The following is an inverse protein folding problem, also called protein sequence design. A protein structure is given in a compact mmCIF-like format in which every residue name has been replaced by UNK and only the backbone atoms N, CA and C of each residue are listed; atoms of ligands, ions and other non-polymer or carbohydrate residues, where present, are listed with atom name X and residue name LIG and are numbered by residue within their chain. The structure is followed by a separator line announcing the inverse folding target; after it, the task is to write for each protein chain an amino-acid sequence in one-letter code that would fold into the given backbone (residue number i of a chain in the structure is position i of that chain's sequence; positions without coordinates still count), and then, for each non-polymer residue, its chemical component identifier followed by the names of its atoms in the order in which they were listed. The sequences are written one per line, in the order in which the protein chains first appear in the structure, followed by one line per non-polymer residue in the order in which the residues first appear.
data_IF_032122127317
#
_entry.id   IF_032122127317
#
_cell.length_a   1.000
_cell.length_b   1.000
_cell.length_c   1.000
_cell.angle_alpha   90.00
_cell.angle_beta   90.00
_cell.angle_gamma   90.00
#
_symmetry.space_group_name_H-M   'P 1'
#
loop_
_entity.id
_entity.type
_entity.pdbx_description
1 polymer ?
#
# COMPACT_ATOMS: atom_id res chain seq x y z
N UNK A 1 6.04 -8.94 40.19
CA UNK A 1 4.89 -8.09 39.30
C UNK A 1 3.86 -8.23 39.45
N UNK A 2 3.04 -6.92 40.46
CA UNK A 2 1.75 -6.98 40.67
C UNK A 2 0.75 -7.51 39.87
N UNK A 3 -0.31 -8.48 40.67
CA UNK A 3 -1.50 -8.83 39.54
C UNK A 3 -1.94 -8.26 38.65
N UNK A 4 -2.39 -6.55 38.84
CA UNK A 4 -2.84 -5.71 38.00
C UNK A 4 -1.83 -5.44 36.94
N UNK A 5 -0.35 -5.97 36.89
CA UNK A 5 0.64 -5.37 35.90
C UNK A 5 0.51 -6.72 34.99
N UNK A 6 0.63 -7.91 35.74
CA UNK A 6 0.49 -9.13 34.60
C UNK A 6 -0.96 -9.15 33.87
N UNK A 7 -1.80 -8.53 34.37
CA UNK A 7 -3.32 -8.58 33.76
C UNK A 7 -3.36 -7.90 32.36
N UNK A 8 -2.63 -6.68 32.89
CA UNK A 8 -2.24 -5.41 32.07
C UNK A 8 -1.22 -5.59 30.73
N UNK A 9 -0.61 -6.87 31.02
CA UNK A 9 0.51 -7.62 30.22
C UNK A 9 -0.19 -8.33 29.12
N UNK A 10 -0.88 -9.28 30.13
CA UNK A 10 -1.87 -10.32 29.39
C UNK A 10 -3.01 -9.79 28.33
N UNK A 11 -3.61 -8.48 28.58
CA UNK A 11 -4.39 -8.04 27.97
C UNK A 11 -4.24 -7.59 26.86
N UNK A 12 -3.25 -6.47 27.19
CA UNK A 12 -2.68 -6.07 26.09
C UNK A 12 -1.41 -6.54 25.01
N UNK A 13 -0.90 -8.12 25.86
CA UNK A 13 -0.98 -8.82 24.47
C UNK A 13 -1.19 -9.58 23.83
N UNK A 14 -2.67 -9.41 24.02
CA UNK A 14 -3.41 -10.67 23.30
C UNK A 14 -4.75 -9.70 22.46
N UNK A 15 -3.67 -8.63 22.18
CA UNK A 15 -4.15 -7.48 20.63
C UNK A 15 -3.80 -8.05 19.24
N UNK A 16 -5.21 -8.57 18.62
CA UNK A 16 -4.88 -9.35 17.35
C UNK A 16 -4.70 -8.10 16.55
N UNK A 17 -5.86 -7.20 16.36
CA UNK A 17 -5.72 -6.48 14.97
C UNK A 17 -6.49 -4.99 16.03
N UNK A 18 -5.62 -4.02 14.76
CA UNK A 18 -6.31 -2.77 15.60
C UNK A 18 -6.89 -2.00 14.05
N UNK A 19 -7.53 -2.04 13.62
CA UNK A 19 -8.80 -1.11 13.05
C UNK A 19 -9.07 -0.20 13.33
N UNK A 20 -8.52 0.90 13.55
CA UNK A 20 -8.88 2.27 13.96
C UNK A 20 -9.41 3.20 13.02
N UNK A 21 -9.82 2.80 11.60
CA UNK A 21 -10.52 3.88 10.83
C UNK A 21 -11.94 3.10 11.03
N UNK A 22 -12.64 2.05 11.40
CA UNK A 22 -13.42 1.33 12.03
C UNK A 22 -13.70 1.60 13.34
N UNK A 23 -13.11 1.99 13.83
CA UNK A 23 -13.04 2.21 15.35
C UNK A 23 -13.30 0.66 16.24
N UNK A 24 -12.14 -0.39 15.48
CA UNK A 24 -12.50 -1.30 16.17
C UNK A 24 -10.96 -1.83 16.76
N UNK A 25 -11.02 -2.72 17.74
CA UNK A 25 -9.78 -3.53 18.39
C UNK A 25 -10.27 -4.48 18.70
N UNK A 26 -9.42 -5.50 18.07
CA UNK A 26 -9.72 -7.32 18.34
C UNK A 26 -8.58 -7.88 19.09
N UNK A 27 -9.16 -8.68 20.65
CA UNK A 27 -8.58 -9.27 21.25
C UNK A 27 -8.44 -11.01 21.23
N UNK A 28 -7.37 -11.30 21.33
CA UNK A 28 -7.47 -13.39 21.23
C UNK A 28 -8.56 -14.05 22.41
N UNK A 29 -9.87 -14.00 21.73
CA UNK A 29 -10.52 -14.49 23.27
C UNK A 29 -10.49 -15.75 23.96
N UNK A 30 -9.22 -16.37 23.68
CA UNK A 30 -8.86 -17.37 24.38
C UNK A 30 -7.85 -16.53 25.57
N UNK A 31 -7.78 -15.74 25.78
CA UNK A 31 -6.83 -14.96 26.74
C UNK A 31 -7.56 -13.55 27.02
N UNK A 32 -8.86 -13.09 27.25
CA UNK A 32 -9.36 -12.26 27.24
C UNK A 32 -10.71 -12.70 27.59
N UNK A 33 -11.32 -12.11 28.55
CA UNK A 33 -12.86 -12.59 28.53
C UNK A 33 -13.96 -11.47 27.87
N UNK A 34 -15.09 -11.55 27.80
CA UNK A 34 -16.03 -10.24 27.61
C UNK A 34 -15.49 -9.37 29.08
N UNK A 35 -15.54 -10.17 29.62
CA UNK A 35 -16.29 -9.02 31.70
C UNK A 35 -14.97 -7.93 31.11
N UNK A 36 -13.80 -8.53 31.18
CA UNK A 36 -12.32 -8.21 31.34
C UNK A 36 -12.38 -6.65 30.33
N UNK A 37 -12.41 -7.07 29.32
CA UNK A 37 -13.20 -5.79 28.10
C UNK A 37 -14.21 -4.71 28.45
N UNK A 38 -15.07 -5.22 28.77
CA UNK A 38 -16.13 -4.20 29.69
C UNK A 38 -15.67 -3.30 30.67
N UNK A 39 -14.62 -3.10 31.55
CA UNK A 39 -13.76 -2.78 32.39
C UNK A 39 -13.09 -1.37 31.68
N UNK A 40 -12.42 -1.95 30.47
CA UNK A 40 -11.56 -0.95 29.99
C UNK A 40 -12.28 0.38 29.26
N UNK A 41 -11.51 1.20 29.43
CA UNK A 41 -11.97 2.59 28.98
C UNK A 41 -10.70 3.04 27.60
N UNK A 42 -11.67 3.48 26.92
CA UNK A 42 -10.33 4.14 25.66
C UNK A 42 -10.19 5.50 25.19
N UNK A 43 -9.42 6.06 25.20
CA UNK A 43 -8.94 7.58 25.47
C UNK A 43 -7.78 7.68 23.80
N UNK A 44 -8.00 8.97 23.37
CA UNK A 44 -7.05 9.55 22.20
C UNK A 44 -6.34 10.51 22.57
N UNK A 45 -4.97 10.66 22.21
CA UNK A 45 -4.79 12.09 22.42
C UNK A 45 -4.26 12.37 20.76
N UNK A 46 -4.87 13.27 20.47
CA UNK A 46 -4.60 14.43 19.40
C UNK A 46 -3.37 14.73 19.14
N UNK A 47 -3.32 15.76 18.11
CA UNK A 47 -1.81 16.32 17.72
C UNK A 47 -1.57 17.87 18.65
N UNK A 48 -2.65 18.11 19.09
CA UNK A 48 -2.67 19.12 20.07
C UNK A 48 -2.52 18.64 21.27
N UNK A 49 -1.76 17.70 21.90
CA UNK A 49 -1.95 16.71 23.22
C UNK A 49 -3.22 17.11 23.98
N UNK A 50 -4.51 17.10 23.26
CA UNK A 50 -5.86 17.18 23.92
C UNK A 50 -6.14 15.43 23.93
N UNK A 51 -6.65 15.20 25.04
CA UNK A 51 -6.77 13.96 25.35
C UNK A 51 -8.55 13.89 25.51
N UNK A 52 -9.37 12.79 24.78
CA UNK A 52 -10.42 12.65 23.95
C UNK A 52 -10.92 11.08 25.19
N UNK A 53 -11.94 11.18 25.61
CA UNK A 53 -12.37 9.52 25.62
C UNK A 53 -13.48 9.34 25.14
N UNK A 54 -13.64 7.75 24.46
CA UNK A 54 -14.43 7.73 23.94
C UNK A 54 -15.02 6.29 24.30
N UNK A 55 -16.67 6.46 23.76
CA UNK A 55 -17.25 5.89 23.94
C UNK A 55 -17.39 4.47 23.60
N UNK A 56 -17.12 3.43 24.60
CA UNK A 56 -16.99 2.16 23.99
C UNK A 56 -17.77 0.84 24.26
N UNK A 57 -17.93 -0.19 23.17
CA UNK A 57 -18.82 -0.62 23.22
C UNK A 57 -18.25 -2.47 23.19
N UNK A 58 -18.68 -3.02 23.85
CA UNK A 58 -17.83 -4.30 23.62
C UNK A 58 -18.42 -5.36 23.37
N UNK A 59 -18.29 -6.27 22.44
CA UNK A 59 -18.93 -7.52 21.22
C UNK A 59 -17.80 -8.49 21.21
N UNK A 60 -18.22 -10.07 22.73
CA UNK A 60 -17.19 -10.81 22.65
C UNK A 60 -15.71 -10.05 23.09
N UNK A 61 -14.88 -10.74 22.26
CA UNK A 61 -13.54 -10.39 22.26
C UNK A 61 -12.77 -9.30 21.55
N UNK A 62 -14.00 -8.32 20.88
CA UNK A 62 -14.21 -6.97 20.29
C UNK A 62 -14.02 -5.40 21.14
N UNK A 63 -13.57 -5.03 20.83
CA UNK A 63 -13.82 -3.19 21.63
C UNK A 63 -14.13 -2.52 20.19
N UNK A 64 -15.06 -1.84 20.18
CA UNK A 64 -15.81 -0.91 19.07
C UNK A 64 -15.74 0.32 20.02
N UNK A 65 -15.49 1.82 19.57
CA UNK A 65 -15.53 2.99 20.13
C UNK A 65 -16.52 3.88 18.61
N UNK A 66 -16.70 4.44 19.39
CA UNK A 66 -17.14 5.97 18.32
C UNK A 66 -16.08 6.69 17.22
N UNK A 67 -16.68 6.96 16.47
CA UNK A 67 -15.96 7.30 15.30
C UNK A 67 -15.15 8.26 15.91
N UNK A 68 -13.12 8.21 15.06
CA UNK A 68 -12.23 8.95 15.76
C UNK A 68 -12.53 10.32 15.72
N UNK A 69 -12.62 11.30 16.67
CA UNK A 69 -12.24 12.52 16.02
C UNK A 69 -11.63 13.21 14.68
N UNK A 70 -12.47 13.87 14.23
CA UNK A 70 -12.35 14.13 12.81
C UNK A 70 -10.95 15.14 12.85
N UNK A 71 -11.17 15.96 13.55
CA UNK A 71 -10.43 17.67 13.25
C UNK A 71 -8.87 17.40 13.66
N UNK A 72 -8.43 16.41 14.14
CA UNK A 72 -6.81 17.23 14.16
C UNK A 72 -6.46 15.06 14.10
N UNK A 73 -5.54 15.08 13.99
CA UNK A 73 -4.46 13.77 13.79
C UNK A 73 -4.52 13.30 15.06
N UNK A 74 -4.60 11.78 15.25
CA UNK A 74 -4.63 11.04 16.49
C UNK A 74 -2.87 10.80 16.47
N UNK A 75 -2.59 11.27 17.67
CA UNK A 75 -0.70 10.63 17.70
C UNK A 75 -0.37 9.12 18.62
N UNK A 76 -1.74 9.22 19.83
CA UNK A 76 -1.83 7.92 20.76
C UNK A 76 -3.10 7.39 20.74
N UNK A 77 -3.59 6.07 20.94
CA UNK A 77 -4.86 5.49 21.67
C UNK A 77 -3.85 4.84 23.15
N UNK A 78 -4.83 4.76 23.99
CA UNK A 78 -4.68 3.89 25.35
C UNK A 78 -6.12 3.44 25.83
N UNK A 79 -6.20 2.48 25.63
CA UNK A 79 -6.78 1.36 26.36
C UNK A 79 -6.19 1.77 28.50
N UNK A 80 -7.10 1.49 29.44
CA UNK A 80 -7.22 1.55 30.54
C UNK A 80 -7.87 0.79 31.46
N UNK A 81 -7.78 0.43 32.38
CA UNK A 81 -8.57 0.03 33.43
C UNK A 81 -8.16 0.86 34.69
N UNK A 82 -9.21 1.62 35.32
CA UNK A 82 -9.13 2.37 36.09
C UNK A 82 -7.58 3.76 35.76
N UNK A 83 -6.42 4.26 36.42
CA UNK A 83 -5.75 4.58 36.21
C UNK A 83 -4.64 4.10 35.55
N UNK A 84 -4.79 2.51 35.38
CA UNK A 84 -3.78 1.70 34.83
C UNK A 84 -3.84 1.79 33.49
N UNK A 85 -2.68 1.43 32.61
CA UNK A 85 -2.69 1.55 31.05
C UNK A 85 -2.49 -0.05 30.92
N UNK A 86 -3.45 -0.22 29.94
CA UNK A 86 -3.32 -1.39 29.85
C UNK A 86 -2.63 -1.76 28.24
N UNK A 87 -3.32 -0.86 27.39
CA UNK A 87 -2.64 -0.72 26.00
C UNK A 87 -2.23 0.50 25.75
N UNK A 88 -1.31 0.45 25.22
CA UNK A 88 -0.78 1.78 24.21
C UNK A 88 -0.25 1.57 22.92
N UNK A 89 -1.48 2.19 22.13
CA UNK A 89 -1.02 2.20 20.02
C UNK A 89 -0.15 3.47 20.57
N UNK A 90 1.28 4.11 20.35
CA UNK A 90 1.99 5.38 19.48
C UNK A 90 2.33 5.37 18.76
N UNK A 91 2.53 6.60 18.41
CA UNK A 91 3.15 7.03 16.74
C UNK A 91 2.60 6.97 16.11
N UNK A 92 0.76 7.12 16.17
CA UNK A 92 0.26 7.37 15.29
C UNK A 92 -0.30 8.76 14.04
N UNK A 93 0.49 9.21 14.44
CA UNK A 93 0.90 10.45 13.59
C UNK A 93 2.28 11.39 13.41
N UNK A 94 2.90 11.47 12.39
CA UNK A 94 4.28 11.83 12.38
C UNK A 94 4.47 13.67 12.22
N UNK A 95 4.28 14.69 12.73
CA UNK A 95 3.89 15.86 12.59
C UNK A 95 4.87 16.76 11.69
N UNK A 96 6.11 16.35 11.63
CA UNK A 96 7.34 17.14 10.86
C UNK A 96 8.10 15.60 9.84
N UNK A 97 8.76 16.26 9.16
CA UNK A 97 9.50 15.61 8.05
C UNK A 97 10.13 14.44 8.99
N UNK A 98 11.70 14.94 9.76
CA UNK A 98 12.06 14.29 10.69
C UNK A 98 11.73 13.26 11.37
N UNK A 99 10.29 13.46 12.15
CA UNK A 99 9.66 12.22 12.98
C UNK A 99 9.01 11.41 11.59
N UNK A 100 8.37 11.79 10.27
CA UNK A 100 8.58 10.89 9.63
C UNK A 100 9.40 9.78 8.50
N UNK A 101 10.57 10.75 8.44
CA UNK A 101 11.81 9.96 8.29
C UNK A 101 11.91 9.08 9.39
N UNK A 102 11.95 9.43 10.17
CA UNK A 102 12.99 8.41 11.70
C UNK A 102 11.38 7.41 11.81
N UNK A 103 10.19 7.78 11.49
CA UNK A 103 8.97 6.70 12.25
C UNK A 103 8.24 5.82 10.83
N UNK A 104 8.06 6.58 10.03
CA UNK A 104 6.89 5.63 9.12
C UNK A 104 7.58 5.99 7.62
N UNK A 105 8.94 6.34 7.32
CA UNK A 105 9.48 6.33 6.06
C UNK A 105 9.86 4.82 5.26
N UNK A 106 10.16 3.70 6.53
CA UNK A 106 10.75 2.53 5.87
C UNK A 106 10.01 1.53 6.48
N UNK A 107 10.03 0.82 5.73
CA UNK A 107 9.11 -0.78 5.87
C UNK A 107 9.29 -1.13 7.31
N UNK A 108 10.42 -1.03 7.64
CA UNK A 108 11.42 -1.62 8.58
C UNK A 108 10.82 -0.89 10.11
N UNK A 109 10.25 0.20 10.37
CA UNK A 109 9.94 0.84 11.12
C UNK A 109 8.14 1.57 11.06
N UNK A 110 7.19 0.76 10.01
CA UNK A 110 6.06 0.73 10.31
C UNK A 110 5.53 -0.38 10.73
N UNK A 111 4.38 -0.18 11.23
CA UNK A 111 3.70 -1.43 11.82
C UNK A 111 3.53 -2.83 10.73
N UNK A 112 3.83 -3.56 11.58
CA UNK A 112 3.20 -5.24 11.07
C UNK A 112 2.11 -5.41 11.31
N UNK A 113 0.79 -4.39 11.15
CA UNK A 113 -0.55 -4.57 11.07
C UNK A 113 -0.90 -4.09 9.93
N UNK A 114 -1.86 -4.55 8.61
CA UNK A 114 -1.95 -3.72 7.96
C UNK A 114 -3.16 -2.44 8.07
N UNK A 115 -4.11 -3.02 8.98
CA UNK A 115 -4.92 -1.89 9.48
C UNK A 115 -3.90 -0.65 10.13
N UNK A 116 -3.19 -0.97 11.24
CA UNK A 116 -2.80 0.18 11.05
C UNK A 116 -1.59 0.68 10.70
N UNK A 117 -1.36 0.45 9.43
CA UNK A 117 -0.61 0.99 8.26
C UNK A 117 -1.53 1.99 7.28
N UNK A 118 -2.61 1.31 7.46
CA UNK A 118 -3.38 1.91 6.35
C UNK A 118 -3.89 3.28 7.55
N UNK A 119 -4.35 3.21 8.61
CA UNK A 119 -4.86 4.03 9.56
C UNK A 119 -3.76 5.02 9.25
N UNK A 120 -2.28 5.27 10.12
CA UNK A 120 -1.43 6.50 9.68
C UNK A 120 -0.98 6.51 8.49
N UNK A 121 -1.06 6.08 7.32
CA UNK A 121 -0.99 6.85 6.09
C UNK A 121 -2.48 7.14 5.84
N UNK A 122 -3.48 7.31 5.83
CA UNK A 122 -4.02 7.91 5.81
C UNK A 122 -4.92 9.14 6.12
N UNK A 123 -4.57 9.16 7.91
CA UNK A 123 -3.96 10.29 8.26
C UNK A 123 -2.72 11.60 8.18
N UNK A 124 -1.66 10.72 7.76
CA UNK A 124 -0.90 11.74 7.04
C UNK A 124 -0.95 12.21 5.98
N UNK A 125 -1.58 11.90 4.89
CA UNK A 125 -2.29 12.27 4.04
C UNK A 125 -2.93 13.27 3.73
N UNK A 126 -3.90 13.29 5.07
CA UNK A 126 -4.72 14.22 5.09
C UNK A 126 -4.35 15.46 5.46
N UNK A 127 -3.46 15.09 6.81
CA UNK A 127 -3.48 16.37 7.99
C UNK A 127 -1.72 16.38 7.95
N UNK A 128 -0.80 15.97 7.29
CA UNK A 128 0.82 16.47 7.21
C UNK A 128 0.94 17.25 6.70
N UNK A 129 1.76 18.61 6.91
CA UNK A 129 2.21 19.96 6.42
C UNK A 129 3.48 19.72 6.23
N UNK A 130 4.37 18.94 6.14
CA UNK A 130 5.92 18.80 5.86
C UNK A 130 5.36 18.59 4.01
N UNK A 131 7.07 17.58 3.05
CA UNK A 131 7.01 17.71 1.95
C UNK A 131 5.70 17.03 1.64
N UNK A 132 5.20 17.82 0.60
CA UNK A 132 3.80 17.23 0.00
C UNK A 132 4.49 15.32 -0.89
N UNK A 133 5.70 15.51 -1.21
CA UNK A 133 6.18 14.28 -1.88
C UNK A 133 5.66 12.70 -0.27
N UNK A 134 5.78 12.82 0.85
CA UNK A 134 5.50 12.20 1.91
C UNK A 134 4.23 12.05 2.01
N UNK A 135 3.39 13.09 1.93
CA UNK A 135 2.00 12.36 1.96
C UNK A 135 1.56 11.84 0.38
N UNK A 136 1.99 12.24 -0.89
CA UNK A 136 1.79 11.08 -2.21
C UNK A 136 2.45 9.67 -1.56
N UNK A 137 3.85 9.62 -0.88
CA UNK A 137 3.91 8.24 -0.51
C UNK A 137 2.94 7.51 0.36
N UNK A 138 2.50 8.51 1.59
CA UNK A 138 0.75 7.18 2.29
C UNK A 138 0.64 7.60 0.94
N UNK A 139 -0.57 7.95 0.38
CA UNK A 139 -1.41 7.78 -0.78
C UNK A 139 -1.20 5.72 -1.04
N UNK A 140 0.19 6.08 -1.62
CA UNK A 140 0.62 4.79 -2.21
C UNK A 140 0.81 3.63 -0.97
N UNK A 141 1.01 4.02 0.02
CA UNK A 141 1.01 2.78 0.98
C UNK A 141 -0.18 2.70 1.48
N UNK A 142 -1.17 3.24 1.72
CA UNK A 142 -2.60 3.01 1.65
C UNK A 142 -3.20 2.32 0.32
N UNK A 143 -3.04 2.57 -0.98
CA UNK A 143 -3.43 1.76 -2.06
C UNK A 143 -2.94 0.37 -2.21
N UNK A 144 -1.78 0.02 -1.36
CA UNK A 144 -1.35 -1.03 -0.96
C UNK A 144 -1.97 -1.77 0.26
N UNK A 145 -1.97 -1.11 1.37
CA UNK A 145 -2.78 -2.10 2.50
C UNK A 145 -4.22 -1.81 1.91
N UNK A 146 -4.90 -1.38 1.18
CA UNK A 146 -6.59 -1.08 1.36
C UNK A 146 -6.92 -2.64 -0.37
N UNK A 147 -5.81 -2.92 -0.39
CA UNK A 147 -5.71 -3.89 -2.11
C UNK A 147 -5.47 -5.12 -0.76
N UNK A 148 -4.80 -5.02 0.36
CA UNK A 148 -4.45 -6.63 0.89
C UNK A 148 -5.83 -6.92 1.77
N UNK A 149 -6.10 -5.99 2.22
CA UNK A 149 -7.50 -6.06 3.51
C UNK A 149 -8.90 -5.86 2.68
N UNK A 150 -9.11 -6.21 1.41
CA UNK A 150 -10.21 -6.28 0.89
C UNK A 150 -11.39 -5.74 1.31
N UNK A 151 -11.14 -4.53 1.66
CA UNK A 151 -12.49 -3.70 2.59
C UNK A 151 -12.88 -2.99 1.36
N UNK A 152 -14.33 -2.97 1.02
CA UNK A 152 -14.29 -1.51 -0.21
C UNK A 152 -14.23 -0.40 -0.14
N UNK A 153 -14.70 0.06 1.52
CA UNK A 153 -14.43 1.42 1.80
C UNK A 153 -13.19 1.99 1.91
N UNK A 154 -12.75 1.20 2.23
CA UNK A 154 -10.93 1.63 1.99
C UNK A 154 -10.27 1.69 1.08
N UNK A 155 -10.80 0.67 -0.06
CA UNK A 155 -10.12 0.60 -1.30
C UNK A 155 -10.32 1.95 -2.25
N UNK A 156 -11.78 2.24 -2.32
CA UNK A 156 -12.20 3.73 -2.66
C UNK A 156 -11.91 4.73 -1.86
N UNK A 157 -11.48 4.91 -0.59
CA UNK A 157 -11.01 5.61 0.23
C UNK A 157 -9.56 5.98 -0.53
N UNK A 158 -8.45 4.77 -0.58
CA UNK A 158 -7.34 5.10 -1.10
C UNK A 158 -7.35 5.52 -2.96
N UNK A 159 -8.49 4.99 -3.09
CA UNK A 159 -8.32 5.32 -4.73
C UNK A 159 -8.75 7.18 -4.89
N UNK A 160 -9.24 7.34 -4.01
CA UNK A 160 -9.63 9.66 -3.81
C UNK A 160 -8.13 9.67 -3.56
N UNK A 161 -7.16 9.25 -3.06
CA UNK A 161 -6.11 9.79 -2.53
C UNK A 161 -4.95 9.79 -3.28
N UNK A 162 -5.13 8.39 -4.11
CA UNK A 162 -4.12 7.99 -4.88
C UNK A 162 -4.46 8.99 -6.22
N UNK A 163 -5.63 9.36 -6.29
CA UNK A 163 -6.41 10.14 -7.26
C UNK A 163 -6.23 12.09 -7.09
N UNK A 164 -6.24 12.27 -5.99
CA UNK A 164 -6.11 13.28 -5.54
C UNK A 164 -4.27 13.51 -5.65
N UNK A 165 -3.72 12.21 -4.86
CA UNK A 165 -1.96 12.56 -5.66
C UNK A 165 -1.71 12.95 -6.68
N UNK A 166 -2.19 12.23 -8.10
CA UNK A 166 -1.61 13.00 -9.05
C UNK A 166 -2.00 14.40 -9.44
N UNK A 167 -2.91 15.48 -8.67
CA UNK A 167 -3.25 16.00 -8.96
C UNK A 167 -2.19 17.09 -8.27
N UNK A 168 -1.45 16.90 -7.15
CA UNK A 168 -0.79 17.32 -6.44
C UNK A 168 0.59 17.01 -6.97
N UNK A 169 1.12 16.33 -7.62
CA UNK A 169 2.40 16.25 -8.41
C UNK A 169 3.15 16.94 -8.99
N UNK A 170 2.55 18.30 -9.79
CA UNK A 170 3.01 19.36 -10.11
C UNK A 170 3.48 20.13 -9.17
N UNK A 171 2.93 20.17 -7.78
CA UNK A 171 3.48 20.98 -6.37
C UNK A 171 4.46 19.96 -6.04
N UNK A 172 5.20 19.25 -6.48
CA UNK A 172 6.73 18.53 -5.77
C UNK A 172 7.92 19.24 -6.23
N UNK A 173 9.01 18.90 -5.51
CA UNK A 173 9.80 19.45 -6.38
C UNK A 173 10.79 18.17 -6.97
N UNK A 174 11.43 18.69 -8.28
CA UNK A 174 12.63 17.60 -7.90
C UNK A 174 13.65 17.10 -7.32
N UNK A 175 13.05 16.26 -6.37
CA UNK A 175 14.18 16.05 -5.20
C UNK A 175 15.23 15.44 -5.47
N UNK A 176 16.72 15.49 -4.85
CA UNK A 176 17.53 14.17 -5.36
C UNK A 176 17.01 12.72 -4.56
N UNK A 177 16.09 13.04 -4.08
CA UNK A 177 15.71 11.78 -2.81
C UNK A 177 14.60 11.29 -3.86
N UNK A 178 14.66 9.95 -4.31
CA UNK A 178 13.55 8.81 -5.11
C UNK A 178 12.41 8.84 -4.06
N UNK A 179 12.63 9.47 -2.82
CA UNK A 179 10.84 9.38 -2.21
C UNK A 179 10.33 10.40 -2.67
N UNK A 180 11.12 11.47 -2.87
CA UNK A 180 10.60 13.04 -3.07
C UNK A 180 10.45 13.28 -4.41
N UNK A 181 11.41 12.44 -5.28
CA UNK A 181 10.97 12.54 -6.72
C UNK A 181 9.71 12.58 -7.72
N UNK A 182 9.17 13.84 -7.94
CA UNK A 182 7.90 13.97 -8.59
C UNK A 182 8.07 12.57 -9.92
N UNK A 183 9.16 12.15 -10.65
CA UNK A 183 8.50 11.36 -11.59
C UNK A 183 8.49 10.08 -10.50
N UNK A 184 9.50 9.67 -10.36
CA UNK A 184 8.99 8.54 -9.06
C UNK A 184 7.71 8.51 -8.47
N UNK A 185 7.74 9.62 -7.71
CA UNK A 185 5.92 9.50 -7.32
C UNK A 185 4.83 9.55 -8.19
N UNK A 186 5.13 9.57 -9.70
CA UNK A 186 3.71 9.68 -10.38
C UNK A 186 3.71 8.32 -10.67
N UNK A 187 5.04 7.17 -11.52
CA UNK A 187 5.10 6.12 -11.46
C UNK A 187 4.37 5.05 -10.41
N UNK A 188 4.71 5.57 -9.80
CA UNK A 188 4.86 4.51 -7.96
C UNK A 188 2.72 4.80 -7.42
N UNK A 189 1.98 6.16 -7.73
CA UNK A 189 0.72 6.31 -7.90
C UNK A 189 -0.23 5.26 -8.77
N UNK A 190 0.54 5.80 -10.14
CA UNK A 190 -0.18 5.21 -11.15
C UNK A 190 -0.09 3.40 -10.90
N UNK A 191 1.09 3.16 -10.33
CA UNK A 191 1.86 1.20 -10.12
C UNK A 191 0.43 1.05 -8.53
N UNK A 192 -0.10 1.67 -8.14
CA UNK A 192 -0.73 1.46 -7.00
C UNK A 192 -2.09 1.50 -7.50
N UNK A 193 -2.24 2.40 -8.28
CA UNK A 193 -3.80 2.29 -8.74
C UNK A 193 -4.47 1.33 -9.24
N UNK A 194 -3.73 0.92 -10.03
CA UNK A 194 -3.98 -0.52 -10.90
C UNK A 194 -4.13 -1.62 -10.06
N UNK A 195 -3.39 -1.52 -9.10
CA UNK A 195 -3.39 -2.50 -7.98
C UNK A 195 -4.59 -2.51 -7.47
N UNK A 196 -5.29 -0.74 -6.61
CA UNK A 196 -6.52 -0.70 -6.30
C UNK A 196 -7.97 -1.16 -6.92
N UNK A 197 -7.43 -0.87 -8.48
CA UNK A 197 -8.55 -1.46 -9.39
C UNK A 197 -8.55 -2.60 -9.70
N UNK A 198 -7.74 -3.99 -10.00
CA UNK A 198 -7.73 -5.31 -9.91
C UNK A 198 -8.16 -5.92 -8.23
N UNK A 199 -7.85 -4.87 -7.14
CA UNK A 199 -8.57 -5.02 -5.74
C UNK A 199 -9.99 -5.08 -5.52
N UNK A 200 -10.30 -3.66 -6.16
CA UNK A 200 -11.79 -3.48 -5.93
C UNK A 200 -12.79 -3.50 -7.25
N UNK A 201 -12.38 -4.62 -7.88
CA UNK A 201 -12.90 -5.55 -9.09
C UNK A 201 -13.22 -4.06 -10.18
N UNK A 202 -12.35 -3.40 -10.42
CA UNK A 202 -12.84 -2.52 -11.52
C UNK A 202 -11.62 -3.14 -13.24
N UNK A 203 -11.88 -3.35 -13.72
CA UNK A 203 -11.68 -4.43 -14.63
C UNK A 203 -10.81 -2.83 -16.15
N UNK A 204 -11.79 -2.16 -16.11
CA UNK A 204 -11.87 -1.42 -17.14
C UNK A 204 -10.45 -0.24 -16.83
N UNK A 205 -11.04 0.27 -15.51
CA UNK A 205 -10.05 1.38 -14.69
C UNK A 205 -8.51 0.20 -14.75
N UNK A 206 -8.22 -0.65 -14.18
CA UNK A 206 -7.24 -1.45 -14.10
C UNK A 206 -6.38 -1.30 -15.70
N UNK A 207 -7.20 -1.54 -16.85
CA UNK A 207 -6.70 -1.18 -18.26
C UNK A 207 -5.98 0.10 -18.61
N UNK A 208 -6.87 1.04 -18.43
CA UNK A 208 -6.62 2.33 -18.58
C UNK A 208 -5.63 2.76 -17.64
N UNK A 209 -4.88 2.61 -16.35
CA UNK A 209 -4.23 3.30 -15.47
C UNK A 209 -2.77 2.43 -15.98
N UNK A 210 -2.86 0.87 -16.62
CA UNK A 210 -2.00 0.57 -17.27
C UNK A 210 -1.21 0.87 -18.60
N UNK A 211 -2.36 1.32 -19.55
CA UNK A 211 -2.17 2.45 -20.86
C UNK A 211 -1.42 3.77 -20.49
N UNK A 212 -2.34 4.30 -19.43
CA UNK A 212 -1.68 6.13 -19.37
C UNK A 212 -0.67 5.60 -18.50
N UNK A 213 0.60 5.10 -17.34
CA UNK A 213 1.43 4.04 -17.06
C UNK A 213 2.44 4.34 -18.41
N UNK A 214 1.97 3.52 -19.95
CA UNK A 214 2.65 2.98 -21.13
C UNK A 214 3.20 4.62 -21.56
N UNK A 215 2.02 4.82 -21.76
CA UNK A 215 1.53 6.13 -22.59
C UNK A 215 2.65 7.25 -21.79
N UNK A 216 2.99 7.47 -20.16
CA UNK A 216 4.08 8.23 -19.92
C UNK A 216 5.19 8.08 -19.63
N UNK A 217 5.33 6.69 -20.12
CA UNK A 217 7.09 6.29 -20.77
C UNK A 217 7.70 6.43 -21.74
N UNK A 218 6.28 6.39 -22.67
CA UNK A 218 6.73 6.15 -24.26
C UNK A 218 7.69 7.31 -24.85
N UNK A 219 7.57 8.66 -24.25
CA UNK A 219 8.40 9.97 -24.46
C UNK A 219 9.75 9.94 -24.24
N UNK A 220 9.93 8.95 -22.61
CA UNK A 220 11.50 8.98 -23.05
C UNK A 220 12.29 10.76 -22.03
N UNK A 221 10.82 11.31 -21.71
CA UNK A 221 11.24 12.22 -21.27
C UNK A 221 11.84 12.49 -19.56
N UNK A 222 11.50 11.41 -19.10
CA UNK A 222 12.39 11.04 -17.59
C UNK A 222 13.54 11.36 -17.56
N UNK A 223 14.21 12.44 -16.20
CA UNK A 223 15.29 12.91 -15.48
C UNK A 223 16.54 11.51 -15.50
N UNK A 224 15.98 10.76 -14.94
CA UNK A 224 16.19 9.24 -14.18
C UNK A 224 15.27 8.13 -14.42
N UNK A 225 15.99 7.31 -15.13
CA UNK A 225 14.80 5.98 -15.60
C UNK A 225 15.20 4.73 -14.08
N UNK A 226 16.13 4.82 -13.62
CA UNK A 226 16.70 4.08 -12.90
C UNK A 226 15.89 3.85 -11.49
N UNK A 227 15.11 4.99 -11.11
CA UNK A 227 14.36 4.71 -9.57
C UNK A 227 13.01 4.26 -10.14
N UNK A 228 12.59 4.94 -11.30
CA UNK A 228 11.26 4.33 -11.80
C UNK A 228 11.28 2.70 -12.50
N UNK A 229 12.06 2.20 -12.99
CA UNK A 229 11.87 1.15 -13.55
C UNK A 229 11.71 -0.20 -13.68
N UNK A 230 11.89 -0.06 -11.52
CA UNK A 230 10.68 -1.36 -11.65
C UNK A 230 9.96 -1.53 -11.73
N UNK A 231 8.89 -0.31 -11.44
CA UNK A 231 7.49 -0.08 -11.14
C UNK A 231 7.24 0.13 -12.50
N UNK A 232 7.57 0.39 -13.71
CA UNK A 232 7.44 0.17 -14.90
C UNK A 232 7.63 -0.58 -15.61
N UNK A 233 8.74 -1.74 -15.03
CA UNK A 233 8.83 -3.00 -15.60
C UNK A 233 7.87 -3.98 -14.83
N UNK A 234 7.29 -4.46 -14.13
CA UNK A 234 6.40 -5.06 -13.72
C UNK A 234 4.87 -4.63 -14.00
N UNK A 235 4.86 -3.20 -14.59
CA UNK A 235 3.51 -2.70 -14.93
C UNK A 235 3.35 -3.31 -16.55
N UNK A 236 4.42 -2.95 -17.38
CA UNK A 236 4.46 -3.23 -18.77
C UNK A 236 4.17 -4.93 -18.91
N UNK A 237 4.99 -5.65 -17.90
CA UNK A 237 4.63 -6.88 -17.41
C UNK A 237 3.14 -7.62 -17.74
N UNK A 238 2.60 -6.79 -16.67
CA UNK A 238 1.21 -7.27 -16.54
C UNK A 238 -0.03 -6.72 -18.29
N UNK A 239 0.73 -5.80 -18.55
CA UNK A 239 -0.12 -5.01 -20.00
C UNK A 239 0.48 -5.55 -21.11
N UNK A 240 1.39 -6.30 -21.11
CA UNK A 240 1.83 -7.70 -22.29
C UNK A 240 1.08 -8.68 -21.80
N UNK A 241 0.98 -9.14 -20.65
CA UNK A 241 -0.08 -10.51 -20.63
C UNK A 241 -1.77 -10.11 -20.81
N UNK A 242 -2.06 -9.06 -20.48
CA UNK A 242 -3.57 -8.67 -21.14
C UNK A 242 -3.24 -8.55 -22.65
N UNK A 243 -2.54 -8.01 -23.51
CA UNK A 243 -2.29 -8.18 -24.78
C UNK A 243 -2.91 -9.39 -25.16
N UNK A 244 -1.44 -10.28 -25.06
CA UNK A 244 -1.47 -11.49 -25.07
C UNK A 244 -2.75 -12.38 -25.16
N UNK A 245 -3.53 -12.25 -24.16
CA UNK A 245 -4.95 -13.06 -23.54
C UNK A 245 -5.87 -12.45 -24.42
N UNK A 246 -5.91 -10.81 -25.18
CA UNK A 246 -6.57 -10.55 -26.14
C UNK A 246 -6.15 -10.48 -27.33
N UNK A 247 -5.45 -11.54 -27.87
CA UNK A 247 -4.65 -12.09 -28.73
C UNK A 247 -4.07 -10.59 -29.95
N UNK A 248 -3.55 -9.98 -28.85
CA UNK A 248 -2.72 -8.69 -29.28
C UNK A 248 -1.63 -8.71 -29.53
N UNK A 249 -0.82 -9.66 -30.52
CA UNK A 249 0.52 -10.18 -30.39
C UNK A 249 0.96 -8.65 -30.34
N UNK A 250 0.86 -8.29 -31.43
CA UNK A 250 1.83 -7.14 -32.11
C UNK A 250 1.85 -6.14 -30.93
N UNK A 251 0.79 -5.29 -30.29
CA UNK A 251 0.45 -4.56 -28.98
C UNK A 251 1.58 -4.87 -27.81
N UNK A 252 1.92 -6.80 -27.51
CA UNK A 252 2.36 -7.26 -26.55
C UNK A 252 4.05 -6.82 -27.00
N UNK A 253 4.47 -7.06 -28.49
CA UNK A 253 5.66 -7.38 -28.83
C UNK A 253 6.23 -5.50 -28.66
N UNK A 254 5.42 -5.02 -28.76
CA UNK A 254 5.87 -3.41 -28.70
C UNK A 254 6.18 -3.27 -27.49
N UNK A 255 5.34 -3.56 -26.61
CA UNK A 255 5.29 -3.61 -24.60
C UNK A 255 6.67 -4.14 -24.66
N UNK A 256 6.91 -5.62 -24.92
CA UNK A 256 8.36 -6.07 -24.50
C UNK A 256 9.57 -5.05 -25.43
N UNK A 257 9.19 -4.69 -26.53
CA UNK A 257 10.86 -3.41 -27.08
C UNK A 257 10.55 -2.58 -25.87
N UNK A 258 9.92 -1.78 -25.95
CA UNK A 258 9.73 -0.26 -24.60
C UNK A 258 9.94 -0.83 -23.63
N UNK A 259 9.98 -2.18 -22.79
CA UNK A 259 10.35 -2.47 -21.50
C UNK A 259 11.72 -3.02 -21.64
N UNK A 260 12.16 -3.57 -23.37
CA UNK A 260 13.70 -3.53 -22.80
C UNK A 260 14.54 -2.26 -23.23
N UNK A 261 13.46 -1.43 -24.01
CA UNK A 261 14.43 -0.08 -23.91
C UNK A 261 14.73 0.55 -22.26
N UNK A 262 13.32 1.13 -21.92
CA UNK A 262 13.45 1.21 -20.27
C UNK A 262 14.58 0.79 -19.81
N UNK A 263 14.79 -0.82 -19.63
CA UNK A 263 15.90 -1.28 -18.55
C UNK A 263 17.03 -0.48 -19.33
N UNK A 264 17.29 -0.56 -20.73
CA UNK A 264 18.88 0.15 -21.20
C UNK A 264 18.87 1.17 -20.40
N UNK A 265 17.84 2.30 -20.63
CA UNK A 265 17.76 3.40 -19.88
C UNK A 265 18.40 3.19 -18.31
N UNK A 266 17.93 2.88 -17.67
CA UNK A 266 17.95 2.30 -16.40
C UNK A 266 19.54 2.12 -16.04
N UNK A 267 19.47 0.78 -17.08
CA UNK A 267 21.34 0.92 -16.56
C UNK A 267 22.83 1.42 -16.83
N UNK A 268 22.08 2.87 -17.67
CA UNK A 268 23.00 4.01 -18.08
C UNK A 268 23.47 4.52 -17.31
N UNK A 269 22.66 4.88 -15.84
CA UNK A 269 22.63 5.51 -14.67
C UNK A 269 23.31 4.56 -13.71
N UNK A 270 25.11 5.31 -13.04
CA UNK A 270 25.52 4.64 -11.95
C UNK A 270 24.88 4.65 -10.89
N UNK A 271 25.14 3.74 -9.67
CA UNK A 271 24.42 3.95 -8.32
C UNK A 271 25.54 3.35 -7.92
N UNK A 272 25.50 3.92 -6.36
CA UNK A 272 26.80 3.21 -4.89
C UNK A 272 25.48 2.26 -4.24
N UNK A 273 24.47 2.63 -4.28
CA UNK A 273 23.22 2.42 -3.42
C UNK A 273 22.98 0.79 -3.32
N UNK A 274 23.39 -0.54 -2.66
CA UNK A 274 23.00 -1.47 -2.56
C UNK A 274 21.66 -1.88 -3.09
N UNK A 275 20.79 -1.20 -2.14
CA UNK A 275 19.17 -1.27 -2.47
C UNK A 275 18.70 -1.14 -3.67
N UNK A 276 19.44 -0.03 -4.10
CA UNK A 276 18.66 0.43 -5.64
C UNK A 276 19.59 -0.72 -6.72
N UNK A 277 20.37 -1.27 -6.49
CA UNK A 277 21.50 -2.51 -7.69
C UNK A 277 20.73 -3.28 -7.20
N UNK A 278 20.12 -3.67 -6.14
CA UNK A 278 19.09 -5.09 -6.35
C UNK A 278 17.93 -4.89 -6.98
N UNK A 279 16.96 -3.33 -7.22
CA UNK A 279 16.23 -3.61 -7.75
C UNK A 279 16.47 -3.57 -9.26
N UNK A 280 17.32 -3.45 -10.03
CA UNK A 280 17.88 -3.65 -11.27
C UNK A 280 17.80 -5.07 -11.59
N UNK A 281 18.31 -5.72 -10.69
CA UNK A 281 17.86 -7.37 -10.75
C UNK A 281 16.70 -7.78 -10.88
N UNK A 282 16.04 -7.04 -10.24
CA UNK A 282 14.37 -6.97 -10.17
C UNK A 282 13.63 -6.70 -11.36
N UNK A 283 14.21 -5.79 -12.00
CA UNK A 283 13.90 -5.03 -13.24
C UNK A 283 14.53 -5.99 -14.61
N UNK A 284 15.40 -6.11 -14.49
CA UNK A 284 15.84 -7.42 -15.49
C UNK A 284 14.58 -8.33 -15.81
N UNK A 285 15.02 -9.27 -14.39
CA UNK A 285 13.91 -10.62 -14.27
C UNK A 285 13.12 -9.66 -15.06
N UNK A 286 11.82 -8.73 -14.45
CA UNK A 286 10.53 -8.56 -15.12
C UNK A 286 10.35 -8.27 -16.66
N UNK A 287 11.73 -7.33 -17.07
CA UNK A 287 12.50 -7.37 -18.62
C UNK A 287 11.87 -8.72 -19.42
N UNK A 288 12.85 -10.00 -19.27
CA UNK A 288 12.98 -10.79 -19.47
C UNK A 288 11.99 -11.71 -19.18
N UNK A 289 10.90 -11.28 -18.72
CA UNK A 289 10.04 -12.24 -18.89
C UNK A 289 9.16 -11.31 -19.72
N UNK A 290 8.94 -10.35 -19.48
CA UNK A 290 8.23 -9.28 -20.71
C UNK A 290 8.54 -10.17 -21.92
N UNK A 291 9.73 -10.50 -22.51
CA UNK A 291 10.30 -10.57 -23.68
C UNK A 291 10.17 -12.08 -24.19
N UNK A 292 9.73 -12.70 -23.09
CA UNK A 292 9.77 -14.33 -23.29
C UNK A 292 7.91 -14.34 -23.55
N UNK A 293 7.27 -13.69 -22.55
CA UNK A 293 5.70 -13.59 -23.09
C UNK A 293 5.58 -13.64 -24.24
N UNK A 294 6.22 -12.09 -25.10
CA UNK A 294 5.77 -11.54 -26.40
C UNK A 294 6.35 -12.44 -27.39
N UNK A 295 7.24 -13.58 -27.10
CA UNK A 295 7.72 -14.31 -28.28
C UNK A 295 7.49 -15.55 -28.24
N UNK A 296 6.61 -15.89 -27.49
CA UNK A 296 5.59 -16.76 -27.06
C UNK A 296 4.69 -17.08 -28.38
N UNK A 297 4.89 -18.60 -28.50
CA UNK A 297 4.29 -18.88 -29.65
C UNK A 297 2.82 -19.98 -29.31
N UNK A 298 3.17 -20.85 -28.05
CA UNK A 298 2.10 -21.71 -27.19
C UNK A 298 1.10 -20.61 -27.14
N UNK A 299 0.00 -21.45 -26.99
CA UNK A 299 -1.43 -20.44 -25.55
C UNK A 299 -0.52 -20.33 -24.53
N UNK A 300 -1.43 -19.44 -23.89
CA UNK A 300 -1.28 -18.91 -22.23
C UNK A 300 -1.88 -20.34 -21.17
N UNK A 301 -0.89 -20.72 -20.72
CA UNK A 301 -1.57 -21.77 -19.54
C UNK A 301 -1.98 -20.79 -18.44
N UNK A 302 -2.76 -21.64 -17.56
CA UNK A 302 -2.86 -20.89 -16.30
C UNK A 302 -2.02 -21.03 -15.77
N UNK A 303 -1.00 -21.94 -15.59
CA UNK A 303 0.13 -21.90 -14.32
C UNK A 303 0.96 -20.70 -14.94
N UNK A 304 1.21 -20.05 -16.04
CA UNK A 304 1.92 -19.28 -16.58
C UNK A 304 1.30 -17.51 -16.27
N UNK A 305 0.05 -17.62 -16.30
CA UNK A 305 -0.67 -15.96 -15.80
C UNK A 305 -0.67 -16.15 -14.31
N UNK A 306 -1.05 -17.23 -13.93
CA UNK A 306 -0.37 -17.51 -12.17
C UNK A 306 1.12 -16.68 -11.74
N UNK A 307 2.05 -17.78 -12.37
CA UNK A 307 3.32 -16.86 -12.32
C UNK A 307 3.61 -15.89 -12.10
N UNK A 308 2.89 -15.18 -13.44
CA UNK A 308 3.64 -13.41 -14.19
C UNK A 308 2.50 -12.88 -12.54
N UNK A 309 1.35 -12.96 -12.39
CA UNK A 309 0.72 -12.33 -11.52
C UNK A 309 1.55 -12.24 -10.20
N UNK A 310 2.00 -13.42 -9.25
CA UNK A 310 2.54 -13.78 -8.21
C UNK A 310 3.87 -12.78 -8.55
N UNK A 311 4.47 -12.60 -9.38
CA UNK A 311 5.58 -12.06 -9.27
C UNK A 311 5.52 -10.60 -9.47
N UNK A 312 4.51 -10.09 -10.29
CA UNK A 312 3.93 -8.57 -10.57
C UNK A 312 3.44 -7.77 -9.59
N UNK A 313 2.64 -8.61 -8.54
CA UNK A 313 1.86 -7.64 -7.74
C UNK A 313 2.58 -8.04 -6.61
N UNK A 314 2.12 -6.63 -6.04
CA UNK A 314 3.05 -6.33 -4.51
C UNK A 314 2.33 -7.10 -3.28
N UNK A 315 0.52 -7.84 -3.71
CA UNK A 315 0.30 -8.22 -2.60
C UNK A 315 0.09 -9.91 -2.86
N UNK A 316 0.82 -10.41 -2.01
CA UNK A 316 1.49 -11.81 -2.30
C UNK A 316 0.83 -12.73 -1.66
N UNK A 317 0.67 -13.82 -2.60
CA UNK A 317 -0.67 -14.60 -2.56
C UNK A 317 -0.46 -15.91 -1.72
N UNK A 318 0.64 -15.97 -0.93
CA UNK A 318 1.21 -16.99 0.45
C UNK A 318 0.65 -16.08 1.61
N UNK A 319 0.88 -14.31 1.87
CA UNK A 319 0.08 -13.57 2.66
C UNK A 319 -1.00 -13.34 2.54
N UNK A 320 -1.58 -12.56 1.74
CA UNK A 320 -2.82 -12.60 1.16
C UNK A 320 -3.86 -13.68 -0.08
N UNK A 321 -3.87 -14.60 0.57
CA UNK A 321 -4.48 -15.26 -0.62
C UNK A 321 -5.89 -15.28 -1.08
N UNK A 322 -6.73 -14.47 -0.15
CA UNK A 322 -8.01 -14.14 -0.80
C UNK A 322 -7.77 -13.00 -1.65
N UNK A 323 -7.40 -12.05 -1.10
CA UNK A 323 -6.95 -11.06 -1.93
C UNK A 323 -6.56 -10.62 -3.24
N UNK A 324 -5.24 -12.15 -3.09
CA UNK A 324 -4.62 -12.06 -4.64
C UNK A 324 -5.65 -13.02 -5.75
N UNK A 325 -6.54 -14.14 -5.08
CA UNK A 325 -7.86 -14.40 -5.80
C UNK A 325 -8.53 -13.37 -6.61
N UNK A 326 -8.83 -12.66 -5.47
CA UNK A 326 -9.66 -11.42 -6.27
C UNK A 326 -9.31 -10.88 -7.22
N UNK A 327 -8.34 -10.72 -7.01
CA UNK A 327 -7.46 -9.53 -8.13
C UNK A 327 -7.32 -10.56 -9.16
N UNK A 328 -6.37 -11.60 -9.05
CA UNK A 328 -6.45 -12.43 -10.46
C UNK A 328 -7.59 -12.68 -11.15
N UNK A 329 -9.00 -12.99 -10.57
CA UNK A 329 -10.64 -13.08 -11.11
C UNK A 329 -10.71 -11.25 -11.81
N UNK A 330 -10.43 -10.55 -11.49
CA UNK A 330 -10.06 -9.01 -11.85
C UNK A 330 -9.79 -8.99 -12.94
N UNK A 331 -8.59 -9.55 -12.83
CA UNK A 331 -7.85 -9.49 -13.89
C UNK A 331 -8.03 -10.28 -15.09
N UNK A 332 -8.01 -11.74 -14.87
CA UNK A 332 -8.92 -12.25 -16.06
C UNK A 332 -10.02 -11.44 -16.60
N UNK A 333 -10.80 -11.31 -16.37
CA UNK A 333 -12.18 -10.44 -16.79
C UNK A 333 -11.66 -9.18 -17.35
N UNK A 334 -10.84 -8.40 -16.90
CA UNK A 334 -9.69 -7.64 -18.16
C UNK A 334 -9.23 -7.50 -18.87
N UNK A 335 -8.70 -9.20 -19.40
CA UNK A 335 -8.17 -9.97 -20.02
C UNK A 335 -8.85 -10.47 -21.49
N UNK A 336 -10.26 -10.81 -20.83
CA UNK A 336 -10.94 -11.52 -21.83
C UNK A 336 -11.78 -10.24 -22.62
N UNK A 337 -12.54 -9.24 -21.88
CA UNK A 337 -13.05 -8.36 -22.48
C UNK A 337 -12.07 -7.61 -23.45
N UNK A 338 -13.18 -7.47 -24.91
CA UNK A 338 -12.63 -7.31 -26.08
C UNK A 338 -13.17 -5.75 -26.45
#
# INVERSE_FOLDING_TARGET
MNQQQYDAERIGGALTEADLSAGLLRFDASKVSQEELQLLTAHVTDSADVRHFLDVTVRGSTIHFDAMPSVSPITRLELRADDTEILRLSGLFFPTDRAFEGGFKSRSTRPDDAQLDFFIASQMFEHFEGQPGYRISCAVICGYKAAELQDPVKQEHAERMLLRSLLLLPTTSLATSTRLDREHLHVSVLCALWHVYLAAGKPSEFVQTLQSLRALVEDRSFASFFQLAYNVSLSLRVLALVRLMRKDVQDAQDISELSREIFQLSVRDSTTNLNHFKEIGYTHTHVLETMRLARRTKTLTENTIDKTLTASLRVKSDRHPKAFASMKATFEEAATRT
#
